data_IF_757989252767
#
_entry.id   IF_757989252767
#
_cell.length_a   1.000
_cell.length_b   1.000
_cell.length_c   1.000
_cell.angle_alpha   90.00
_cell.angle_beta   90.00
_cell.angle_gamma   90.00
#
_symmetry.space_group_name_H-M   'P 1'
#
loop_
_entity.id
_entity.type
_entity.pdbx_description
1 polymer ?
#
# COMPACT_ATOMS: atom_id res chain seq x y z
N UNK A 1 31.14 -14.18 -13.57
CA UNK A 1 30.77 -13.43 -13.35
C UNK A 1 30.55 -12.63 -11.66
N UNK A 2 29.63 -13.82 -10.52
CA UNK A 2 29.81 -13.43 -9.30
C UNK A 2 31.29 -12.95 -8.51
N UNK A 3 32.27 -13.80 -8.74
CA UNK A 3 33.24 -14.04 -7.89
C UNK A 3 34.16 -12.19 -8.68
N UNK A 4 33.97 -11.64 -10.09
CA UNK A 4 34.59 -10.23 -10.34
C UNK A 4 33.67 -9.17 -9.39
N UNK A 5 32.26 -9.33 -9.19
CA UNK A 5 31.58 -8.22 -8.58
C UNK A 5 31.98 -7.96 -7.05
N UNK A 6 32.25 -9.06 -6.37
CA UNK A 6 33.16 -9.31 -4.86
C UNK A 6 34.23 -8.96 -4.90
N UNK A 7 35.22 -9.00 -5.82
CA UNK A 7 36.25 -7.89 -6.02
C UNK A 7 36.68 -6.71 -6.26
N UNK A 8 35.58 -6.48 -6.82
CA UNK A 8 35.20 -4.87 -7.24
C UNK A 8 34.75 -4.03 -6.01
N UNK A 9 33.85 -4.62 -4.84
CA UNK A 9 33.21 -3.82 -3.99
C UNK A 9 34.27 -3.74 -2.89
N UNK A 10 35.42 -5.39 -2.70
CA UNK A 10 35.89 -5.36 -1.97
C UNK A 10 37.25 -4.23 -2.07
N UNK A 11 38.02 -4.05 -2.91
CA UNK A 11 38.38 -3.36 -3.38
C UNK A 11 37.66 -1.82 -3.63
N UNK A 12 36.70 -1.19 -3.88
CA UNK A 12 35.95 -0.23 -3.28
C UNK A 12 35.88 0.21 -1.46
N UNK A 13 35.57 -0.99 -1.09
CA UNK A 13 35.30 -0.78 0.25
C UNK A 13 36.87 -0.46 0.92
N UNK A 14 38.04 -0.88 0.73
CA UNK A 14 39.49 -0.60 1.20
C UNK A 14 39.70 0.79 0.41
N UNK A 15 39.83 1.33 -0.38
CA UNK A 15 39.85 2.06 -1.23
C UNK A 15 39.02 3.41 -0.35
N UNK A 16 37.97 3.34 0.31
CA UNK A 16 36.67 3.80 0.72
C UNK A 16 37.73 4.54 2.40
N UNK A 17 37.85 3.04 3.12
CA UNK A 17 38.48 2.92 3.90
C UNK A 17 40.06 4.23 4.57
N UNK A 18 40.57 3.67 3.15
CA UNK A 18 41.79 4.85 3.33
C UNK A 18 41.93 6.12 3.14
N UNK A 19 41.00 6.60 2.19
CA UNK A 19 40.40 7.94 2.13
C UNK A 19 39.91 8.36 3.29
N UNK A 20 39.18 7.55 4.19
CA UNK A 20 38.28 8.15 5.61
C UNK A 20 39.73 8.39 6.29
N UNK A 21 40.68 7.21 5.96
CA UNK A 21 41.66 7.63 7.12
C UNK A 21 42.63 8.44 6.69
N UNK A 22 42.75 8.77 5.35
CA UNK A 22 43.76 9.97 5.23
C UNK A 22 42.86 11.55 5.52
N UNK A 23 41.81 11.61 5.14
CA UNK A 23 41.13 12.48 5.71
C UNK A 23 40.58 13.00 7.09
N UNK A 24 40.55 11.49 8.12
CA UNK A 24 40.86 11.79 9.45
C UNK A 24 41.85 12.66 10.20
N UNK A 25 42.97 12.43 9.26
CA UNK A 25 44.35 12.62 9.63
C UNK A 25 44.59 14.34 9.62
N UNK A 26 43.67 14.66 8.84
CA UNK A 26 43.35 16.17 8.57
C UNK A 26 42.38 17.23 9.07
N UNK A 27 41.62 16.48 9.74
CA UNK A 27 40.44 16.64 10.46
C UNK A 27 40.19 15.92 12.06
N UNK A 28 41.07 16.18 12.77
CA UNK A 28 40.50 14.96 14.11
C UNK A 28 39.50 14.81 14.77
N UNK A 29 38.30 16.08 14.40
CA UNK A 29 37.01 15.63 14.89
C UNK A 29 36.49 14.67 13.81
N UNK A 30 36.78 14.15 12.69
CA UNK A 30 35.84 13.78 12.03
C UNK A 30 35.77 11.89 12.94
N UNK A 31 36.81 11.69 13.28
CA UNK A 31 36.74 11.08 14.39
C UNK A 31 35.57 10.66 15.15
N UNK A 32 35.07 11.92 15.53
CA UNK A 32 34.05 11.75 16.16
C UNK A 32 32.43 11.50 15.58
N UNK A 33 32.79 12.24 13.79
CA UNK A 33 31.40 11.59 13.23
C UNK A 33 31.44 10.26 12.65
N UNK A 34 32.42 9.61 12.38
CA UNK A 34 32.40 8.21 12.44
C UNK A 34 31.60 7.25 13.35
N UNK A 35 31.62 7.32 14.76
CA UNK A 35 30.92 6.02 15.53
C UNK A 35 29.23 7.13 15.73
N UNK A 36 29.24 8.22 15.32
CA UNK A 36 27.66 8.81 15.41
C UNK A 36 27.12 8.38 13.98
N UNK A 37 27.93 8.08 12.85
CA UNK A 37 26.75 7.55 11.78
C UNK A 37 26.91 6.03 12.03
N UNK A 38 28.02 5.48 12.13
CA UNK A 38 27.76 4.14 12.44
C UNK A 38 26.42 3.47 13.54
N UNK A 39 27.13 4.44 14.47
CA UNK A 39 25.31 4.14 15.65
C UNK A 39 24.37 4.34 15.35
N UNK A 40 23.88 5.40 14.11
CA UNK A 40 22.16 5.62 13.34
C UNK A 40 22.36 4.79 12.40
N UNK A 41 23.52 4.09 11.77
CA UNK A 41 23.21 3.25 10.92
C UNK A 41 22.38 1.73 11.39
N UNK A 42 23.36 1.52 12.09
CA UNK A 42 23.17 0.04 13.26
C UNK A 42 21.71 0.20 14.16
N UNK A 43 21.53 1.85 14.03
CA UNK A 43 19.78 1.38 14.44
C UNK A 43 18.80 2.06 13.18
N UNK A 44 19.33 2.34 12.45
CA UNK A 44 18.17 2.25 10.89
C UNK A 44 17.60 1.11 11.13
N UNK A 45 17.50 -0.13 10.71
CA UNK A 45 16.79 -1.08 11.09
C UNK A 45 15.68 -1.44 11.94
N UNK A 46 16.23 -1.09 13.03
CA UNK A 46 15.54 -0.86 14.09
C UNK A 46 14.13 0.58 14.16
N UNK A 47 14.71 1.62 13.22
CA UNK A 47 13.51 2.90 13.43
C UNK A 47 12.95 2.38 11.68
N UNK A 48 13.20 1.39 11.18
CA UNK A 48 12.39 1.56 9.96
C UNK A 48 11.07 1.25 10.04
N UNK A 49 10.46 0.14 10.97
CA UNK A 49 9.20 -0.16 11.51
C UNK A 49 8.59 0.83 12.16
N UNK A 50 8.91 2.12 12.73
CA UNK A 50 8.56 2.90 13.31
C UNK A 50 7.97 3.78 12.04
N UNK A 51 8.68 4.56 11.67
CA UNK A 51 8.75 5.16 10.62
C UNK A 51 7.66 4.73 9.06
N UNK A 52 7.84 3.28 9.05
CA UNK A 52 6.50 3.12 8.28
C UNK A 52 4.97 3.11 8.52
N UNK A 53 4.54 2.60 10.67
CA UNK A 53 3.87 3.44 11.18
C UNK A 53 3.09 4.75 11.34
N UNK A 54 4.63 4.95 11.76
CA UNK A 54 3.90 6.83 11.14
C UNK A 54 3.58 6.85 9.71
N UNK A 55 4.36 7.22 8.93
CA UNK A 55 3.64 7.38 7.65
C UNK A 55 2.36 6.88 7.60
N UNK A 56 1.75 5.65 7.98
CA UNK A 56 0.65 4.85 8.04
C UNK A 56 -0.64 5.87 8.23
N UNK A 57 0.15 5.93 10.01
CA UNK A 57 -1.29 7.25 11.03
C UNK A 57 -1.26 8.33 10.15
N UNK A 58 -0.27 9.21 9.40
CA UNK A 58 0.29 10.26 8.72
C UNK A 58 -1.05 10.17 6.95
N UNK A 59 -0.62 9.13 6.66
CA UNK A 59 -1.51 8.63 5.51
C UNK A 59 -3.36 8.74 5.74
N UNK A 60 -3.29 7.71 6.82
CA UNK A 60 -4.73 7.89 7.35
C UNK A 60 -5.39 9.08 7.89
N UNK A 61 -4.85 10.09 8.49
CA UNK A 61 -5.16 11.39 8.44
C UNK A 61 -4.94 12.28 7.18
N UNK A 62 -4.24 11.96 6.51
CA UNK A 62 -4.49 12.70 4.97
C UNK A 62 -5.99 11.95 4.54
N UNK A 63 -6.22 10.94 4.65
CA UNK A 63 -6.92 10.02 3.79
C UNK A 63 -8.32 10.71 4.62
N UNK A 64 -8.22 10.65 5.82
CA UNK A 64 -9.80 11.26 6.44
C UNK A 64 -9.96 12.58 6.56
N UNK A 65 -9.28 13.53 6.46
CA UNK A 65 -9.29 14.91 5.16
C UNK A 65 -9.79 15.04 3.94
N UNK A 66 -9.06 14.11 2.79
CA UNK A 66 -9.76 13.80 1.75
C UNK A 66 -10.71 14.02 1.50
N UNK A 67 -11.29 12.93 2.32
CA UNK A 67 -12.65 12.14 2.57
C UNK A 67 -13.72 13.09 2.93
N UNK A 68 -13.34 14.44 3.60
CA UNK A 68 -13.95 15.64 4.33
C UNK A 68 -14.37 16.43 3.69
N UNK A 69 -13.18 16.44 2.40
CA UNK A 69 -12.74 17.85 2.26
C UNK A 69 -13.57 18.00 0.40
N UNK A 70 -14.07 16.39 0.56
CA UNK A 70 -14.76 15.64 -0.93
C UNK A 70 -16.27 16.10 -0.53
N UNK A 71 -16.28 16.54 0.31
CA UNK A 71 -17.87 16.02 1.19
C UNK A 71 -18.48 14.79 1.35
N UNK A 72 -17.63 13.48 1.60
CA UNK A 72 -18.51 12.20 1.49
C UNK A 72 -18.22 11.86 3.00
N UNK A 73 -19.33 11.30 2.86
CA UNK A 73 -20.04 11.17 4.70
C UNK A 73 -20.52 9.57 4.52
N UNK A 74 -19.73 8.46 4.19
CA UNK A 74 -20.14 7.11 4.57
C UNK A 74 -20.44 6.61 5.47
N UNK A 75 -21.51 5.82 5.87
CA UNK A 75 -22.10 4.98 6.61
C UNK A 75 -21.43 3.28 6.71
N UNK A 76 -20.94 3.07 5.59
CA UNK A 76 -20.57 2.48 5.34
C UNK A 76 -18.67 1.85 4.46
N UNK A 77 -18.40 1.64 4.92
CA UNK A 77 -17.23 0.92 3.62
C UNK A 77 -16.90 -0.24 3.16
N UNK A 78 -16.64 -0.20 2.40
CA UNK A 78 -16.41 -1.31 1.38
C UNK A 78 -15.05 -1.51 0.55
N UNK A 79 -14.57 -3.12 1.05
CA UNK A 79 -13.32 -3.10 0.26
C UNK A 79 -13.35 -4.31 -0.19
N UNK A 80 -12.35 -4.64 -1.02
CA UNK A 80 -12.28 -5.73 -1.89
C UNK A 80 -10.64 -6.77 -1.57
N UNK A 81 -9.95 -6.44 -1.12
CA UNK A 81 -8.58 -7.02 -0.94
C UNK A 81 -8.37 -7.03 0.73
N UNK A 82 -7.54 -7.99 1.32
CA UNK A 82 -7.20 -7.61 2.66
C UNK A 82 -6.67 -6.99 3.08
N UNK A 83 -5.26 -6.13 2.64
CA UNK A 83 -4.35 -5.01 3.16
C UNK A 83 -5.77 -3.85 2.96
N UNK A 84 -6.57 -3.23 2.01
CA UNK A 84 -7.97 -2.61 1.83
C UNK A 84 -8.33 -2.77 2.99
N UNK A 85 -8.94 -3.82 3.37
CA UNK A 85 -9.73 -4.50 4.45
C UNK A 85 -9.50 -3.43 5.91
N UNK A 86 -7.91 -4.47 6.15
CA UNK A 86 -7.37 -4.05 7.48
C UNK A 86 -6.97 -2.67 7.67
N UNK A 87 -6.39 -1.36 5.90
CA UNK A 87 -6.30 -0.23 6.52
C UNK A 87 -7.74 0.66 6.36
N UNK A 88 -8.56 0.04 5.70
CA UNK A 88 -10.49 0.77 5.53
C UNK A 88 -10.65 0.33 6.87
N UNK A 89 -10.22 -0.48 8.05
CA UNK A 89 -11.02 -0.59 9.38
C UNK A 89 -10.17 0.40 10.09
N UNK A 90 -8.82 0.53 9.99
CA UNK A 90 -8.47 1.83 10.65
C UNK A 90 -8.83 3.27 10.56
N UNK A 91 -9.33 3.20 9.00
CA UNK A 91 -10.22 4.20 8.19
C UNK A 91 -10.90 4.44 9.14
N UNK A 92 -12.29 3.42 9.15
CA UNK A 92 -13.49 3.37 9.67
C UNK A 92 -13.40 3.85 11.33
N UNK A 93 -12.63 2.90 11.75
CA UNK A 93 -11.98 3.69 13.60
C UNK A 93 -12.08 5.10 13.97
N UNK A 94 -11.12 5.78 13.05
CA UNK A 94 -10.63 7.34 12.93
C UNK A 94 -11.87 8.01 12.80
N UNK A 95 -12.59 7.51 11.53
CA UNK A 95 -13.70 8.70 11.02
C UNK A 95 -15.14 8.24 11.42
N UNK A 96 -14.88 7.00 13.06
CA UNK A 96 -16.14 7.02 13.54
C UNK A 96 -17.70 6.22 12.68
N UNK A 97 -16.68 5.20 12.05
CA UNK A 97 -17.45 4.34 11.36
C UNK A 97 -18.00 2.74 11.09
N UNK A 98 -18.80 2.55 12.14
CA UNK A 98 -19.47 1.29 12.68
C UNK A 98 -19.35 -0.14 11.50
N UNK A 99 -20.01 0.60 10.05
CA UNK A 99 -19.94 -0.80 9.42
C UNK A 99 -18.67 -0.74 8.28
N UNK A 100 -18.05 -1.64 8.26
CA UNK A 100 -16.95 -2.20 7.46
C UNK A 100 -17.28 -3.34 6.71
N UNK A 101 -17.70 -3.56 5.12
CA UNK A 101 -17.42 -4.28 4.86
C UNK A 101 -16.21 -5.13 3.48
N UNK A 102 -15.58 -6.07 3.81
CA UNK A 102 -14.85 -6.72 3.21
C UNK A 102 -14.83 -8.04 2.15
N UNK A 103 -14.71 -7.63 1.12
CA UNK A 103 -15.01 -8.94 0.37
C UNK A 103 -13.77 -9.58 0.11
N UNK A 104 -14.00 -10.59 0.19
CA UNK A 104 -12.89 -12.06 -0.26
C UNK A 104 -12.61 -11.90 -1.62
N UNK A 105 -11.15 -11.80 -1.83
CA UNK A 105 -10.67 -11.85 -3.04
C UNK A 105 -10.07 -13.33 -3.19
N UNK A 106 -10.70 -13.91 -4.49
CA UNK A 106 -10.02 -15.17 -4.85
C UNK A 106 -9.29 -15.27 -6.29
N UNK A 107 -8.51 -15.68 -6.26
CA UNK A 107 -7.38 -16.24 -7.65
C UNK A 107 -7.68 -17.62 -8.41
N UNK A 108 -8.45 -17.40 -8.94
CA UNK A 108 -8.68 -18.78 -9.50
C UNK A 108 -7.46 -19.06 -10.78
N UNK A 109 -6.48 -19.92 -10.83
CA UNK A 109 -6.05 -20.01 -11.66
C UNK A 109 -6.64 -21.28 -12.57
N UNK A 110 -7.02 -21.05 -14.08
CA UNK A 110 -7.84 -22.58 -14.90
C UNK A 110 -6.87 -22.34 -16.13
N UNK A 111 -6.25 -23.91 -16.08
CA UNK A 111 -5.92 -24.31 -17.43
C UNK A 111 -6.15 -23.60 -18.63
N UNK A 112 -5.79 -23.41 -18.90
CA UNK A 112 -6.48 -22.99 -20.69
C UNK A 112 -5.32 -22.32 -21.80
N UNK A 113 -4.74 -22.29 -22.57
CA UNK A 113 -3.55 -22.04 -23.49
C UNK A 113 -3.36 -20.29 -23.38
N UNK A 114 -4.24 -19.49 -23.03
CA UNK A 114 -4.39 -18.12 -23.23
C UNK A 114 -4.04 -17.40 -21.70
N UNK A 115 -3.20 -17.76 -20.74
CA UNK A 115 -2.97 -17.03 -19.86
C UNK A 115 -3.37 -15.94 -19.22
N UNK A 116 -4.51 -15.48 -19.00
CA UNK A 116 -4.66 -14.43 -18.12
C UNK A 116 -5.09 -14.84 -16.91
N UNK A 117 -4.86 -14.21 -15.71
CA UNK A 117 -5.09 -15.14 -14.26
C UNK A 117 -6.79 -13.97 -13.87
N UNK A 118 -7.54 -14.70 -13.78
CA UNK A 118 -8.92 -14.24 -13.48
C UNK A 118 -9.13 -13.60 -11.65
N UNK A 119 -9.42 -12.41 -11.43
CA UNK A 119 -9.57 -12.13 -10.10
C UNK A 119 -11.05 -12.31 -10.06
N UNK A 120 -11.48 -12.94 -8.91
CA UNK A 120 -13.12 -12.85 -8.52
C UNK A 120 -13.17 -12.28 -7.31
N UNK A 121 -13.81 -11.16 -7.17
CA UNK A 121 -14.37 -10.67 -5.37
C UNK A 121 -16.07 -11.41 -5.19
N UNK A 122 -15.85 -11.72 -3.98
CA UNK A 122 -16.97 -11.64 -3.33
C UNK A 122 -17.51 -13.06 -4.04
N UNK A 123 -16.83 -14.07 -4.73
CA UNK A 123 -17.53 -15.59 -5.19
C UNK A 123 -18.49 -16.12 -4.13
N UNK A 124 -19.44 -16.70 -4.75
CA UNK A 124 -20.70 -16.97 -4.19
C UNK A 124 -21.15 -15.99 -2.79
N UNK A 125 -20.95 -14.89 -3.01
CA UNK A 125 -21.86 -13.53 -1.62
C UNK A 125 -22.65 -12.96 -2.89
N UNK A 126 -24.18 -13.07 -2.59
CA UNK A 126 -25.09 -11.93 -3.39
C UNK A 126 -24.96 -10.91 -2.25
N UNK A 127 -24.43 -9.60 -2.48
CA UNK A 127 -24.52 -8.18 -1.53
C UNK A 127 -25.72 -7.67 -2.25
N UNK A 128 -26.52 -8.03 -1.59
CA UNK A 128 -28.30 -7.32 -1.77
C UNK A 128 -28.05 -6.42 -0.45
N UNK A 129 -27.78 -5.16 -0.15
CA UNK A 129 -27.10 -4.03 -0.10
C UNK A 129 -28.42 -2.90 -0.10
N UNK A 130 -29.53 -2.55 0.81
CA UNK A 130 -30.38 -1.62 0.46
C UNK A 130 -30.00 -0.43 -0.38
N UNK A 131 -31.06 0.67 -0.88
CA UNK A 131 -30.28 0.88 -2.04
C UNK A 131 -29.85 2.79 -0.99
N UNK A 132 -30.47 2.99 -0.31
CA UNK A 132 -29.95 3.54 0.88
C UNK A 132 -28.46 3.86 1.28
N UNK A 133 -27.89 2.15 1.97
CA UNK A 133 -27.04 1.80 2.00
C UNK A 133 -25.44 2.15 1.11
N UNK A 134 -25.98 1.41 -0.10
CA UNK A 134 -25.45 1.99 -1.17
C UNK A 134 -25.00 3.08 -1.51
N UNK A 135 -25.63 4.31 -1.48
CA UNK A 135 -25.80 5.76 -1.59
C UNK A 135 -24.72 5.85 -0.68
N UNK A 136 -24.80 5.76 0.53
CA UNK A 136 -23.88 6.17 1.66
C UNK A 136 -22.90 5.54 1.84
N UNK A 137 -22.29 4.71 1.33
CA UNK A 137 -21.38 3.55 1.14
C UNK A 137 -19.72 4.92 0.22
N UNK A 138 -18.90 3.93 0.79
CA UNK A 138 -17.31 4.25 0.15
C UNK A 138 -16.91 3.15 0.14
N UNK A 139 -16.20 2.82 -1.43
CA UNK A 139 -15.17 2.17 -1.71
C UNK A 139 -14.01 2.15 -1.27
N UNK A 140 -13.07 1.57 -0.14
CA UNK A 140 -11.97 2.22 -0.16
C UNK A 140 -10.83 0.92 -0.69
N UNK A 141 -9.51 2.30 -1.21
CA UNK A 141 -8.40 0.82 -1.95
C UNK A 141 -7.71 1.83 -1.43
N UNK A 142 -6.91 0.59 -0.66
CA UNK A 142 -5.24 0.53 0.01
C UNK A 142 -4.44 1.19 -0.98
N UNK A 143 -4.09 0.06 -2.42
CA UNK A 143 -3.40 0.42 -3.26
C UNK A 143 -4.40 -0.13 -4.69
N UNK A 144 -4.21 0.78 -5.59
CA UNK A 144 -4.34 0.58 -6.96
C UNK A 144 -3.12 0.57 -8.31
N UNK A 145 -2.82 -0.66 -8.52
CA UNK A 145 -1.60 -0.88 -9.78
C UNK A 145 -1.84 -1.35 -10.98
N UNK A 146 -2.96 -2.02 -11.29
CA UNK A 146 -3.61 -2.37 -12.81
C UNK A 146 -4.78 -1.79 -12.27
N UNK A 147 -6.18 -2.35 -11.36
CA UNK A 147 -6.98 -1.85 -11.01
C UNK A 147 -7.54 -2.73 -11.43
N UNK A 148 -7.40 -4.59 -11.58
CA UNK A 148 -7.98 -5.25 -11.90
C UNK A 148 -9.25 -6.02 -10.63
N UNK A 149 -8.65 -5.97 -9.41
CA UNK A 149 -9.53 -6.19 -8.14
C UNK A 149 -10.50 -5.29 -8.21
N UNK A 150 -10.46 -3.85 -8.35
CA UNK A 150 -11.50 -2.53 -8.27
C UNK A 150 -12.51 -3.26 -9.40
N UNK A 151 -12.03 -3.47 -10.53
CA UNK A 151 -13.00 -3.82 -11.65
C UNK A 151 -13.77 -4.78 -11.49
N UNK A 152 -13.17 -6.15 -10.64
CA UNK A 152 -14.22 -7.39 -10.15
C UNK A 152 -14.92 -7.25 -9.15
N UNK A 153 -14.09 -6.75 -8.43
CA UNK A 153 -15.27 -5.94 -6.92
C UNK A 153 -16.41 -5.27 -7.18
N UNK A 154 -15.97 -4.08 -8.12
CA UNK A 154 -17.47 -3.04 -8.75
C UNK A 154 -18.37 -3.86 -9.65
N UNK A 155 -17.69 -5.05 -10.24
CA UNK A 155 -18.53 -5.28 -11.09
C UNK A 155 -19.84 -6.32 -10.46
N UNK A 156 -18.94 -7.28 -9.30
CA UNK A 156 -19.71 -8.03 -8.19
C UNK A 156 -21.14 -6.99 -7.55
N UNK A 157 -20.29 -5.67 -7.42
CA UNK A 157 -21.41 -5.06 -6.05
C UNK A 157 -22.80 -4.35 -7.17
N UNK A 158 -22.05 -4.42 -8.39
CA UNK A 158 -23.30 -3.68 -9.21
C UNK A 158 -24.30 -4.57 -9.79
N UNK A 159 -24.00 -5.87 -9.27
CA UNK A 159 -24.69 -7.41 -10.06
C UNK A 159 -25.88 -7.47 -9.46
N UNK A 160 -25.34 -6.98 -7.81
CA UNK A 160 -26.12 -7.43 -7.09
C UNK A 160 -27.54 -5.76 -6.42
N UNK A 161 -26.81 -5.05 -7.23
CA UNK A 161 -27.63 -3.83 -6.99
C UNK A 161 -27.98 -2.65 -7.80
N UNK A 162 -28.01 -3.02 -8.75
CA UNK A 162 -27.70 -1.86 -9.55
C UNK A 162 -27.93 -0.37 -9.97
N UNK A 163 -27.38 -0.21 -8.68
CA UNK A 163 -26.45 1.44 -8.60
C UNK A 163 -24.83 1.52 -8.28
N UNK A 164 -24.35 2.68 -8.45
CA UNK A 164 -23.09 2.74 -7.51
C UNK A 164 -22.90 3.34 -6.35
N UNK A 165 -22.10 2.89 -5.62
CA UNK A 165 -21.56 3.51 -4.43
C UNK A 165 -21.69 4.88 -4.11
N UNK A 166 -21.65 5.65 -3.04
CA UNK A 166 -21.69 6.99 -2.81
C UNK A 166 -20.60 7.41 -3.34
N UNK A 167 -19.33 6.98 -3.32
CA UNK A 167 -18.10 7.43 -3.40
C UNK A 167 -16.80 6.20 -3.98
N UNK A 168 -15.89 6.36 -4.09
CA UNK A 168 -14.92 5.22 -4.47
C UNK A 168 -13.31 6.07 -4.54
N UNK A 169 -12.41 5.69 -3.48
CA UNK A 169 -11.61 6.11 -3.34
C UNK A 169 -10.39 5.34 -3.17
N UNK A 170 -9.02 5.50 -3.69
CA UNK A 170 -7.97 4.87 -3.44
C UNK A 170 -6.94 5.90 -2.74
N UNK A 171 -6.01 5.20 -1.70
CA UNK A 171 -5.10 6.21 -1.07
C UNK A 171 -3.78 6.29 -1.74
N UNK A 172 -3.55 4.89 -2.59
CA UNK A 172 -2.70 5.12 -3.26
C UNK A 172 -2.35 4.57 -4.79
N UNK A 173 -2.29 5.03 -5.85
CA UNK A 173 -2.93 4.59 -7.39
C UNK A 173 -1.21 5.06 -8.22
N UNK A 174 -1.01 3.88 -8.81
CA UNK A 174 -0.23 4.03 -9.87
C UNK A 174 -0.18 5.04 -10.90
N UNK A 175 0.80 5.32 -11.76
CA UNK A 175 0.00 6.58 -12.92
C UNK A 175 -0.52 5.57 -14.42
N UNK A 176 -0.32 4.40 -14.18
CA UNK A 176 -1.32 3.39 -15.25
C UNK A 176 -2.43 3.17 -14.79
N UNK A 177 -2.90 2.99 -13.46
CA UNK A 177 -4.01 2.79 -12.68
C UNK A 177 -4.54 4.05 -13.03
N UNK A 178 -4.13 5.54 -12.64
CA UNK A 178 -4.92 7.04 -12.74
C UNK A 178 -5.04 7.13 -14.60
N UNK A 179 -4.60 6.57 -15.01
CA UNK A 179 -4.72 6.86 -16.27
C UNK A 179 -5.93 5.86 -16.79
N UNK A 180 -6.27 4.74 -16.15
CA UNK A 180 -7.17 3.96 -16.73
C UNK A 180 -8.47 4.26 -16.31
N UNK A 181 -8.75 4.94 -14.97
CA UNK A 181 -9.39 5.58 -14.15
C UNK A 181 -9.62 6.72 -13.12
N UNK A 182 -9.43 7.67 -14.87
CA UNK A 182 -9.38 9.04 -13.95
C UNK A 182 -10.00 9.78 -13.27
N UNK A 183 -11.29 9.21 -12.67
CA UNK A 183 -12.47 9.55 -12.53
C UNK A 183 -12.33 9.15 -10.54
N UNK A 184 -11.63 8.29 -11.04
CA UNK A 184 -11.19 7.25 -9.24
C UNK A 184 -10.62 8.77 -8.35
N UNK A 185 -11.61 8.98 -7.12
CA UNK A 185 -10.56 10.06 -5.83
C UNK A 185 -9.56 9.29 -5.54
N UNK A 186 -8.15 9.58 -5.61
CA UNK A 186 -6.80 9.21 -5.34
C UNK A 186 -6.07 10.51 -4.46
N UNK A 187 -6.00 9.91 -3.04
CA UNK A 187 -4.94 10.97 -2.51
C UNK A 187 -3.57 11.05 -2.67
N UNK A 188 -2.76 9.86 -3.48
CA UNK A 188 -1.49 10.25 -4.07
C UNK A 188 -1.47 9.44 -5.48
N UNK A 189 -0.92 9.61 -5.94
CA UNK A 189 -0.40 8.98 -7.66
C UNK A 189 1.19 8.59 -6.92
N UNK A 190 1.70 7.17 -7.24
CA UNK A 190 2.71 6.65 -7.36
C UNK A 190 3.44 5.89 -8.88
N UNK A 191 5.02 5.99 -8.94
CA UNK A 191 5.48 5.32 -10.03
C UNK A 191 5.31 4.08 -10.07
N UNK A 192 5.36 3.10 -11.14
CA UNK A 192 5.25 1.75 -10.92
C UNK A 192 6.48 1.47 -10.33
N UNK A 193 6.53 0.22 -9.56
CA UNK A 193 7.43 -0.43 -8.67
C UNK A 193 7.49 0.16 -7.61
N UNK A 194 6.96 1.45 -6.90
CA UNK A 194 6.94 2.07 -6.36
C UNK A 194 6.10 1.12 -5.20
N UNK A 195 6.09 0.71 -4.01
CA UNK A 195 5.51 -0.21 -2.82
C UNK A 195 5.44 0.68 -1.97
N UNK A 196 4.19 1.45 -1.23
CA UNK A 196 4.66 3.04 -0.18
C UNK A 196 4.57 2.05 0.87
N UNK A 197 4.55 0.67 0.99
CA UNK A 197 4.76 -0.26 2.40
C UNK A 197 5.13 -1.27 2.21
N UNK A 198 6.29 -1.36 1.30
CA UNK A 198 6.92 -3.44 1.45
C UNK A 198 7.24 -3.35 3.12
N UNK A 199 7.11 -2.66 4.11
CA UNK A 199 7.60 -2.92 4.90
C UNK A 199 7.14 -3.45 6.36
N UNK A 200 5.29 -3.33 5.84
CA UNK A 200 4.34 -3.76 6.71
C UNK A 200 4.41 -5.23 6.61
N UNK A 201 3.97 -5.63 8.04
CA UNK A 201 4.07 -7.36 7.88
C UNK A 201 3.09 -7.98 7.14
N UNK A 202 1.87 -7.60 7.07
CA UNK A 202 0.60 -7.74 6.81
C UNK A 202 0.63 -7.59 5.02
N UNK A 203 1.47 -7.01 4.50
CA UNK A 203 1.56 -6.40 3.15
C UNK A 203 2.94 -7.33 2.31
N UNK A 204 3.99 -7.52 2.98
CA UNK A 204 4.90 -7.96 2.46
C UNK A 204 5.30 -9.35 3.27
N UNK A 205 5.01 -9.57 4.74
CA UNK A 205 4.92 -10.89 5.21
C UNK A 205 5.22 -12.14 4.53
N UNK A 206 5.75 -12.89 4.78
CA UNK A 206 5.21 -14.26 4.56
C UNK A 206 4.31 -14.72 5.48
N UNK A 207 2.89 -14.87 4.98
CA UNK A 207 1.99 -15.85 6.01
C UNK A 207 2.38 -16.92 6.03
N UNK A 208 2.59 -17.16 7.42
CA UNK A 208 2.55 -18.24 8.14
C UNK A 208 0.99 -19.16 8.10
N UNK A 209 0.62 -19.38 6.38
CA UNK A 209 -0.38 -20.12 6.42
C UNK A 209 0.37 -21.54 6.11
N UNK A 210 -0.33 -22.16 7.24
CA UNK A 210 0.20 -24.03 7.45
C UNK A 210 -1.45 -23.88 6.70
#
# INVERSE_FOLDING_TARGET
>A
MKAFNRIAVLVGLIAGGIAIYQFSQQQPWFWYVIPGVLTLSLFLPLATPLLSVWQLRKSLYDMEKFISENAIRPKLIITFDRSSAIVGGMLAQRMGISELLALPRSTSETDDELSQRRISVGKNLELLLQPDELEHSLVFIFQLRTGSTFEAGMKSLLAGNNKFPGASVAMYVTEGAKARFPKLLTLKTIKEGESPNAEFPWISGKYIHK
#
